data_IF_802876959184
#
_entry.id   IF_802876959184
#
_cell.length_a   1.000
_cell.length_b   1.000
_cell.length_c   1.000
_cell.angle_alpha   90.00
_cell.angle_beta   90.00
_cell.angle_gamma   90.00
#
_symmetry.space_group_name_H-M   'P 1'
#
loop_
_entity.id
_entity.type
_entity.pdbx_description
1 polymer ?
#
# COMPACT_ATOMS: atom_id res chain seq x y z
N UNK A 1 9.93 -5.75 7.96
CA UNK A 1 9.68 -4.17 6.57
C UNK A 1 10.34 -5.21 5.55
N UNK A 2 10.49 -4.22 4.28
CA UNK A 2 10.90 -4.34 3.35
C UNK A 2 12.62 -3.70 3.07
N UNK A 3 13.42 -4.55 2.69
CA UNK A 3 14.69 -3.67 2.25
C UNK A 3 14.66 -2.80 1.44
N UNK A 4 14.04 -3.12 0.34
CA UNK A 4 13.66 -1.50 -0.91
C UNK A 4 13.42 -0.01 -0.20
N UNK A 5 13.99 0.74 -0.54
CA UNK A 5 13.59 2.37 -0.03
C UNK A 5 12.33 2.94 -0.50
N UNK A 6 11.60 1.68 -1.39
CA UNK A 6 9.87 1.65 -1.98
C UNK A 6 8.65 1.07 -1.49
N UNK A 7 8.13 1.53 -1.38
CA UNK A 7 6.90 1.30 -0.83
C UNK A 7 5.97 0.56 -1.91
N UNK A 8 5.46 -0.17 -2.17
CA UNK A 8 4.54 -0.85 -3.36
C UNK A 8 3.16 -2.10 -2.83
N UNK A 9 2.54 -2.10 -3.92
CA UNK A 9 1.52 -3.06 -3.73
C UNK A 9 1.54 -4.78 -2.74
N UNK A 10 2.73 -4.89 -3.41
CA UNK A 10 2.82 -5.73 -2.47
C UNK A 10 4.02 -6.12 -0.79
N UNK A 11 4.36 -4.52 -1.20
CA UNK A 11 4.92 -4.15 1.01
C UNK A 11 3.63 -3.70 1.25
N UNK A 12 2.53 -3.14 0.97
CA UNK A 12 1.14 -2.36 1.51
C UNK A 12 0.55 -3.48 1.50
N UNK A 13 -0.04 -4.66 0.91
CA UNK A 13 -0.51 -6.00 0.92
C UNK A 13 -0.12 -6.56 2.06
N UNK A 14 1.28 -7.24 2.65
CA UNK A 14 2.37 -7.85 3.56
C UNK A 14 1.77 -6.54 4.92
N UNK A 15 2.27 -5.43 5.04
CA UNK A 15 1.67 -4.23 6.05
C UNK A 15 -0.04 -4.62 7.03
N UNK A 16 -0.84 -4.95 5.39
CA UNK A 16 -2.01 -4.76 6.27
C UNK A 16 -2.30 -6.38 6.92
N UNK A 17 -1.87 -7.72 6.16
CA UNK A 17 -1.24 -8.73 6.67
C UNK A 17 -1.17 -8.56 8.00
N UNK A 18 -0.05 -8.03 8.13
CA UNK A 18 0.57 -7.70 9.09
C UNK A 18 -0.48 -7.00 10.59
N UNK A 19 -0.68 -6.38 10.04
CA UNK A 19 -1.81 -5.13 11.07
C UNK A 19 -2.87 -5.83 11.75
N UNK A 20 -3.38 -6.70 10.61
CA UNK A 20 -4.96 -7.17 10.98
C UNK A 20 -4.26 -8.35 12.09
N UNK A 21 -3.23 -9.38 11.37
CA UNK A 21 -2.87 -9.86 12.49
C UNK A 21 -2.55 -9.41 14.52
N UNK A 22 -1.78 -8.15 14.05
CA UNK A 22 -1.71 -7.46 15.22
C UNK A 22 -2.93 -7.16 16.07
N UNK A 23 -3.68 -6.32 15.52
CA UNK A 23 -5.17 -6.21 15.88
C UNK A 23 -6.28 -7.72 16.32
N UNK A 24 -5.69 -8.68 15.79
CA UNK A 24 -6.41 -9.88 15.97
C UNK A 24 -5.36 -10.54 17.58
N UNK A 25 -4.33 -9.96 17.55
CA UNK A 25 -3.39 -10.58 18.80
C UNK A 25 -3.40 -9.64 20.00
N UNK A 26 -4.22 -8.11 19.67
CA UNK A 26 -4.16 -7.51 20.95
C UNK A 26 -5.45 -7.81 22.04
N UNK A 27 -6.34 -8.67 21.45
CA UNK A 27 -7.27 -8.76 22.10
C UNK A 27 -8.67 -7.99 21.67
N UNK A 28 -8.58 -7.33 20.73
CA UNK A 28 -9.34 -6.59 19.88
C UNK A 28 -10.04 -7.27 19.13
N UNK A 29 -11.86 -6.96 19.07
CA UNK A 29 -12.60 -7.49 18.29
C UNK A 29 -12.34 -7.74 17.09
N UNK A 30 -12.61 -8.74 15.97
CA UNK A 30 -12.44 -9.30 14.50
C UNK A 30 -12.71 -7.66 13.70
N UNK A 31 -11.91 -7.33 12.76
CA UNK A 31 -12.10 -6.34 12.15
C UNK A 31 -13.39 -7.43 11.15
N UNK A 32 -14.31 -6.28 10.93
CA UNK A 32 -15.36 -6.18 9.90
C UNK A 32 -15.02 -6.43 8.64
N UNK A 33 -15.74 -7.01 7.70
CA UNK A 33 -15.60 -7.25 6.30
C UNK A 33 -15.08 -5.76 5.45
N UNK A 34 -15.84 -5.36 5.77
CA UNK A 34 -15.93 -3.32 6.02
C UNK A 34 -14.72 -2.57 6.42
N UNK A 35 -14.69 -3.19 7.19
CA UNK A 35 -13.34 -2.57 8.01
C UNK A 35 -12.24 -2.88 7.15
N UNK A 36 -11.57 -4.48 6.94
CA UNK A 36 -10.87 -5.06 6.00
C UNK A 36 -10.61 -4.46 5.35
N UNK A 37 -12.10 -3.60 3.78
CA UNK A 37 -11.87 -3.40 2.60
C UNK A 37 -11.54 -1.76 2.65
N UNK A 38 -11.70 -1.16 3.93
CA UNK A 38 -11.48 0.11 3.95
C UNK A 38 -9.93 0.21 4.17
N UNK A 39 -9.40 -0.29 5.01
CA UNK A 39 -8.14 -0.83 5.32
C UNK A 39 -7.24 -0.55 4.03
N UNK A 40 -7.65 -1.72 3.29
CA UNK A 40 -7.07 -1.45 1.34
C UNK A 40 -7.40 -0.52 0.79
N UNK A 41 -8.49 0.30 1.00
CA UNK A 41 -8.70 1.36 -0.08
C UNK A 41 -7.33 2.35 0.58
N UNK A 42 -7.00 3.08 1.66
CA UNK A 42 -6.63 3.40 2.58
C UNK A 42 -5.08 3.39 2.06
N UNK A 43 -5.18 1.94 2.02
CA UNK A 43 -3.04 1.81 1.47
C UNK A 43 -2.94 2.19 0.31
N UNK A 44 -4.06 1.53 -0.83
CA UNK A 44 -4.28 1.90 -2.17
C UNK A 44 -4.09 3.10 -2.65
N UNK A 45 -4.66 4.17 -1.75
CA UNK A 45 -4.90 5.75 -1.91
C UNK A 45 -3.36 6.22 -1.24
N UNK A 46 -2.69 5.60 -0.50
CA UNK A 46 -1.20 6.07 -0.35
C UNK A 46 -0.42 5.97 -1.71
N UNK A 47 -0.46 4.76 -2.03
CA UNK A 47 0.33 5.05 -3.81
C UNK A 47 -0.22 5.82 -4.94
N UNK A 48 -1.47 6.26 -4.96
CA UNK A 48 -2.07 7.40 -5.58
C UNK A 48 -1.84 8.92 -5.20
N UNK A 49 -1.73 8.84 -4.03
CA UNK A 49 -1.42 10.75 -3.18
C UNK A 49 0.44 10.69 -3.78
N UNK A 50 1.14 9.44 -3.14
CA UNK A 50 2.67 9.89 -3.16
C UNK A 50 3.21 9.11 -3.64
N UNK A 51 2.61 8.10 -4.29
CA UNK A 51 3.53 7.05 -5.29
C UNK A 51 3.71 7.68 -7.20
N UNK A 52 4.64 6.74 -7.85
CA UNK A 52 5.06 7.49 -9.19
C UNK A 52 5.06 6.26 -10.00
N UNK A 53 4.46 6.35 -10.90
CA UNK A 53 4.64 5.04 -12.38
C UNK A 53 6.07 5.15 -12.60
N UNK A 54 6.88 4.03 -13.25
CA UNK A 54 7.89 3.78 -14.08
C UNK A 54 7.16 4.04 -15.05
N UNK A 55 8.13 5.00 -16.02
CA UNK A 55 7.49 5.41 -17.29
C UNK A 55 7.44 4.37 -18.25
N UNK A 56 6.23 4.30 -18.60
CA UNK A 56 5.98 3.21 -19.86
C UNK A 56 4.65 2.21 -18.34
N UNK A 57 4.85 2.20 -17.04
CA UNK A 57 4.09 1.37 -16.19
C UNK A 57 2.90 1.91 -15.47
N UNK A 58 1.83 2.09 -16.07
CA UNK A 58 0.58 3.21 -15.44
C UNK A 58 0.13 2.60 -14.46
N UNK A 59 0.17 1.00 -14.02
CA UNK A 59 -0.13 0.55 -13.18
C UNK A 59 0.76 -0.02 -11.70
N UNK A 60 1.99 0.02 -11.96
CA UNK A 60 2.95 -0.30 -11.18
C UNK A 60 3.45 0.74 -10.33
N UNK A 61 2.31 1.42 -9.53
CA UNK A 61 2.85 2.93 -8.53
C UNK A 61 3.67 2.50 -7.51
N UNK A 62 4.65 2.84 -7.30
CA UNK A 62 6.05 2.78 -6.06
C UNK A 62 6.06 3.88 -5.02
N UNK A 63 5.82 4.80 -4.39
CA UNK A 63 5.87 5.49 -3.58
C UNK A 63 7.60 5.14 -2.83
N UNK A 64 8.27 6.54 -2.80
CA UNK A 64 9.80 6.09 -2.27
C UNK A 64 9.11 6.70 -0.44
N UNK A 65 10.03 5.22 0.50
CA UNK A 65 9.65 5.61 2.03
C UNK A 65 9.54 7.25 2.57
N UNK A 66 10.50 7.79 2.56
CA UNK A 66 10.53 8.93 2.58
C UNK A 66 9.29 9.81 2.46
N UNK A 67 9.24 9.75 0.91
CA UNK A 67 7.67 10.60 0.65
C UNK A 67 6.01 10.45 1.40
N UNK A 68 6.46 8.86 1.29
CA UNK A 68 4.85 8.50 2.13
C UNK A 68 5.43 8.72 4.08
N UNK A 69 6.50 9.07 3.99
CA UNK A 69 6.63 9.21 5.60
C UNK A 69 6.14 10.70 5.90
N UNK A 70 7.08 11.71 5.16
CA UNK A 70 6.43 13.22 5.10
C UNK A 70 4.87 13.43 4.96
N UNK A 71 4.05 12.46 3.88
CA UNK A 71 2.72 12.85 3.76
C UNK A 71 2.18 11.95 4.82
N UNK A 72 2.33 10.79 5.57
CA UNK A 72 1.80 10.27 6.41
C UNK A 72 1.85 11.10 8.16
N UNK A 73 2.96 11.44 8.52
CA UNK A 73 3.82 12.11 9.79
C UNK A 73 3.37 13.60 9.76
N UNK A 74 3.58 14.21 8.66
CA UNK A 74 3.71 15.85 8.35
C UNK A 74 2.06 16.54 8.21
N UNK A 75 1.59 15.38 7.55
CA UNK A 75 -0.05 15.48 6.75
C UNK A 75 0.61 16.61 5.57
N UNK A 76 1.22 17.04 4.84
CA UNK A 76 2.04 17.35 4.17
C UNK A 76 2.46 16.74 2.79
N UNK A 77 2.38 17.59 1.93
CA UNK A 77 2.75 17.32 0.21
C UNK A 77 4.29 17.41 0.07
N UNK A 78 5.22 16.09 0.17
CA UNK A 78 7.02 16.24 -0.19
C UNK A 78 7.38 16.97 -1.27
N UNK A 79 7.02 18.49 -1.25
CA UNK A 79 7.88 19.01 -2.83
C UNK A 79 9.11 19.00 -2.67
N UNK A 80 9.66 19.01 -1.50
CA UNK A 80 11.32 18.96 -1.13
C UNK A 80 12.33 17.58 -1.59
N UNK A 81 11.02 17.07 -1.51
CA UNK A 81 11.28 14.91 -2.27
C UNK A 81 11.11 14.91 -3.68
N UNK A 82 10.65 16.23 -4.59
CA UNK A 82 10.26 16.33 -5.69
C UNK A 82 9.13 15.17 -6.33
N UNK A 83 8.36 15.77 -4.80
CA UNK A 83 6.79 15.00 -5.47
C UNK A 83 6.15 15.96 -6.54
N UNK A 84 5.63 15.51 -7.14
CA UNK A 84 4.61 16.38 -8.30
C UNK A 84 3.19 15.64 -8.06
N UNK A 85 2.21 16.50 -8.03
CA UNK A 85 0.70 15.81 -8.40
C UNK A 85 0.58 14.92 -9.50
N UNK A 86 0.10 14.20 -9.48
CA UNK A 86 -0.15 13.22 -10.13
C UNK A 86 -1.41 13.45 -11.36
N UNK A 87 -1.30 13.84 -12.46
CA UNK A 87 -2.48 14.18 -13.72
C UNK A 87 -3.08 12.40 -13.93
N UNK A 88 -2.87 11.77 -12.99
CA UNK A 88 -3.95 10.29 -13.23
C UNK A 88 -4.30 9.71 -11.89
N UNK A 89 -5.43 10.14 -11.91
CA UNK A 89 -5.73 9.54 -10.71
C UNK A 89 -6.61 8.67 -10.42
N UNK A 90 -7.76 8.35 -11.57
CA UNK A 90 -8.94 7.85 -11.53
C UNK A 90 -8.84 6.26 -11.91
N UNK A 91 -7.98 5.80 -12.80
CA UNK A 91 -8.01 4.42 -13.49
C UNK A 91 -6.54 3.86 -13.00
N UNK A 92 -6.22 4.15 -12.03
CA UNK A 92 -4.83 3.69 -11.68
C UNK A 92 -5.57 3.13 -10.00
N UNK A 93 -6.38 3.82 -9.75
CA UNK A 93 -7.15 3.83 -8.12
C UNK A 93 -6.84 2.06 -7.88
N UNK A 94 -8.14 1.96 -9.02
CA UNK A 94 -9.07 0.29 -8.94
C UNK A 94 -7.98 -0.56 -9.20
N UNK A 95 -6.55 -0.48 -10.11
CA UNK A 95 -5.97 -1.07 -10.69
C UNK A 95 -5.10 -1.39 -9.24
N UNK A 96 -4.39 -0.73 -8.54
CA UNK A 96 -3.73 -0.66 -7.45
C UNK A 96 -4.44 -1.27 -6.38
N UNK A 97 -5.78 -1.15 -6.15
CA UNK A 97 -6.79 -1.90 -4.85
C UNK A 97 -7.10 -2.98 -5.45
N UNK A 98 -7.10 -3.81 -6.74
CA UNK A 98 -7.24 -5.07 -6.92
C UNK A 98 -5.42 -6.33 -6.86
N UNK A 99 -4.76 -5.25 -7.27
CA UNK A 99 -3.57 -5.76 -7.13
C UNK A 99 -3.35 -6.09 -5.56
N UNK A 100 -3.59 -5.08 -4.31
CA UNK A 100 -2.88 -5.44 -3.02
C UNK A 100 -3.92 -6.47 -2.47
N UNK A 101 -5.30 -6.54 -3.12
CA UNK A 101 -6.20 -7.32 -2.61
C UNK A 101 -5.98 -8.65 -2.78
N UNK A 102 -5.41 -8.96 -4.13
CA UNK A 102 -4.95 -10.11 -4.77
C UNK A 102 -3.90 -11.09 -4.02
N UNK A 103 -3.12 -9.81 -3.76
CA UNK A 103 -1.40 -10.31 -2.93
C UNK A 103 -1.87 -10.59 -1.80
N UNK A 104 -2.82 -9.61 -1.07
CA UNK A 104 -3.41 -10.12 0.30
C UNK A 104 -4.29 -11.38 0.80
N UNK A 105 -4.63 -11.24 -0.25
CA UNK A 105 -5.57 -12.58 -0.58
C UNK A 105 -4.91 -13.98 -0.25
N UNK A 106 -3.87 -13.77 -1.98
CA UNK A 106 -2.93 -14.69 -1.93
C UNK A 106 -1.77 -15.22 -0.54
N UNK A 107 -1.44 -14.41 0.03
CA UNK A 107 -0.43 -14.26 1.44
C UNK A 107 -1.51 -15.27 2.68
N UNK A 108 -2.68 -14.78 2.50
CA UNK A 108 -3.95 -15.19 3.67
C UNK A 108 -3.91 -16.72 3.56
N UNK A 109 -4.02 -16.91 2.07
CA UNK A 109 -4.67 -18.51 1.61
C UNK A 109 -2.97 -19.13 1.13
N UNK A 110 -1.95 -19.17 2.04
CA UNK A 110 -0.53 -19.67 1.57
C UNK A 110 -0.27 -19.72 0.11
N UNK A 111 -0.98 -19.31 -0.70
CA UNK A 111 -0.85 -18.93 -2.28
C UNK A 111 0.23 -18.73 -2.36
N UNK A 112 0.84 -17.64 -1.97
CA UNK A 112 2.35 -17.31 -2.44
C UNK A 112 3.23 -17.68 -0.90
N UNK A 113 4.23 -18.69 -1.65
CA UNK A 113 5.00 -18.86 -1.03
C UNK A 113 6.17 -18.14 -0.68
N UNK A 114 6.73 -17.80 0.79
CA UNK A 114 7.57 -16.19 0.50
C UNK A 114 8.78 -17.30 0.74
N UNK A 115 10.03 -16.97 -0.30
CA UNK A 115 11.32 -16.56 0.08
C UNK A 115 11.50 -14.98 0.43
N UNK A 116 12.21 -14.64 1.81
CA UNK A 116 12.99 -13.63 2.04
C UNK A 116 14.04 -13.02 1.07
N UNK A 117 14.02 -12.10 0.30
CA UNK A 117 15.09 -11.96 -0.36
C UNK A 117 15.74 -10.57 0.39
#
# INVERSE_FOLDING_TARGET
DSPSSNINALTLARSRVRVENITRTDGSPPLSSSAVQLGIKEVALLLVAVGESPPGERADRSAQKDRADVWLTQERFPFELGWKRSDTVVNSFSRILSSIECIRTGIISGSFIYREI
#
